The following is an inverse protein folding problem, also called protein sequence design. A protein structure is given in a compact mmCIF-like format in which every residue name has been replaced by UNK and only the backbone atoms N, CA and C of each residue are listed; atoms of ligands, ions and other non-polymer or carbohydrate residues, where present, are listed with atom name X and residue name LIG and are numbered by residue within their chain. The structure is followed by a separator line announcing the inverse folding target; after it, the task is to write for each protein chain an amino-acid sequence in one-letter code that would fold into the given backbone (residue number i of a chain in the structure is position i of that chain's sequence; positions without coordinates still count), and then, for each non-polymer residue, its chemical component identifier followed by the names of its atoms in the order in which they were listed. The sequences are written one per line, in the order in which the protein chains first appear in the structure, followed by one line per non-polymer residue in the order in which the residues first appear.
data_IF_400835866815
#
_entry.id   IF_400835866815
#
_cell.length_a   1.000
_cell.length_b   1.000
_cell.length_c   1.000
_cell.angle_alpha   90.00
_cell.angle_beta   90.00
_cell.angle_gamma   90.00
#
_symmetry.space_group_name_H-M   'P 1'
#
loop_
_entity.id
_entity.type
_entity.pdbx_description
1 polymer ?
#
# COMPACT_ATOMS: atom_id res chain seq x y z
N UNK A 1 57.20 7.20 -38.27
CA UNK A 1 57.11 6.86 -37.07
C UNK A 1 56.43 8.34 -36.15
N UNK A 2 54.80 7.98 -36.18
CA UNK A 2 54.31 8.80 -34.95
C UNK A 2 54.05 8.09 -34.00
N UNK A 3 54.59 8.15 -32.54
CA UNK A 3 54.25 7.93 -31.57
C UNK A 3 53.52 8.62 -31.00
N UNK A 4 52.06 7.42 -30.64
CA UNK A 4 51.38 7.59 -30.35
C UNK A 4 51.26 7.71 -28.84
N UNK A 5 50.96 8.52 -28.33
CA UNK A 5 51.18 8.38 -26.46
C UNK A 5 49.63 8.42 -26.45
N UNK A 6 49.49 7.24 -26.18
CA UNK A 6 47.88 7.01 -25.34
C UNK A 6 47.72 7.40 -24.09
N UNK A 7 47.52 8.36 -23.84
CA UNK A 7 47.01 9.01 -22.34
C UNK A 7 45.93 8.54 -22.42
N UNK A 8 45.72 7.10 -21.85
CA UNK A 8 44.50 6.26 -20.92
C UNK A 8 44.86 6.24 -19.65
N UNK A 9 44.88 7.10 -18.86
CA UNK A 9 45.07 7.10 -17.64
C UNK A 9 43.34 7.23 -17.15
N UNK A 10 42.42 5.89 -17.30
CA UNK A 10 41.29 5.78 -16.88
C UNK A 10 41.05 6.36 -15.53
N UNK A 11 40.77 7.33 -15.08
CA UNK A 11 40.37 7.56 -13.71
C UNK A 11 39.33 7.18 -13.09
N UNK A 12 39.65 6.55 -12.29
CA UNK A 12 38.98 5.54 -11.38
C UNK A 12 38.02 6.09 -10.97
N UNK A 13 36.66 6.30 -11.53
CA UNK A 13 35.52 7.45 -11.57
C UNK A 13 34.36 6.86 -10.80
N UNK A 14 34.40 5.64 -9.52
CA UNK A 14 33.21 5.28 -8.90
C UNK A 14 33.38 6.05 -7.45
N UNK A 15 31.73 6.32 -7.19
CA UNK A 15 31.46 6.46 -5.78
C UNK A 15 30.88 5.74 -4.97
N UNK A 16 31.22 5.60 -3.66
CA UNK A 16 30.17 4.44 -2.93
C UNK A 16 28.84 5.22 -2.83
N UNK A 17 27.85 4.17 -3.13
CA UNK A 17 26.22 4.82 -3.22
C UNK A 17 26.15 4.98 -4.17
N UNK A 18 26.49 4.88 -5.07
CA UNK A 18 26.56 5.10 -6.78
C UNK A 18 25.71 3.73 -7.11
N UNK A 19 24.70 4.03 -8.35
CA UNK A 19 23.75 2.35 -8.68
C UNK A 19 24.14 2.27 -9.94
N UNK A 20 24.40 1.09 -10.04
CA UNK A 20 24.32 0.77 -11.84
C UNK A 20 22.64 -0.08 -11.65
N UNK A 21 22.28 0.74 -13.12
CA UNK A 21 21.06 0.41 -13.29
C UNK A 21 21.07 -0.57 -14.40
N UNK A 22 20.35 -1.59 -14.59
CA UNK A 22 20.47 -2.22 -15.73
C UNK A 22 19.18 -1.39 -16.82
N UNK A 23 19.25 -1.54 -18.20
CA UNK A 23 18.87 -0.53 -19.07
C UNK A 23 17.61 -1.20 -19.77
N UNK A 24 17.53 -2.29 -19.54
CA UNK A 24 16.56 -2.95 -20.39
C UNK A 24 15.81 -4.05 -18.72
N UNK A 25 16.43 -4.21 -18.06
CA UNK A 25 15.87 -4.89 -16.97
C UNK A 25 15.57 -4.24 -15.64
N UNK A 26 14.33 -3.86 -15.59
CA UNK A 26 14.40 -2.64 -14.40
C UNK A 26 14.78 -3.39 -12.66
N UNK A 27 13.94 -4.18 -12.52
CA UNK A 27 15.08 -5.03 -11.46
C UNK A 27 16.28 -5.64 -10.85
N UNK A 28 16.89 -5.12 -12.02
CA UNK A 28 18.73 -5.46 -11.79
C UNK A 28 18.89 -4.15 -11.46
N UNK A 29 19.13 -3.90 -10.37
CA UNK A 29 19.82 -2.32 -9.70
C UNK A 29 20.63 -3.01 -8.80
N UNK A 30 22.24 -2.66 -9.16
CA UNK A 30 23.31 -2.70 -7.65
C UNK A 30 23.50 -1.22 -7.57
N UNK A 31 23.74 -1.58 -6.62
CA UNK A 31 24.74 -0.55 -5.27
C UNK A 31 26.08 -0.36 -5.41
N UNK A 32 26.48 0.88 -5.43
CA UNK A 32 28.29 0.49 -5.59
C UNK A 32 28.75 0.25 -3.63
N UNK A 33 29.05 -0.69 -3.34
CA UNK A 33 29.28 -0.77 -1.76
C UNK A 33 30.50 -0.83 -1.79
N UNK A 34 31.55 -0.86 -2.49
CA UNK A 34 32.96 -0.20 -1.68
C UNK A 34 33.67 0.20 -3.05
N UNK A 35 34.73 0.74 -2.90
CA UNK A 35 35.55 0.84 -4.36
C UNK A 35 36.89 0.97 -3.62
N UNK A 36 37.82 -0.53 -5.16
CA UNK A 36 38.90 -0.89 -4.90
C UNK A 36 40.20 -0.09 -6.11
N UNK A 37 40.67 1.03 -5.54
CA UNK A 37 41.02 2.23 -6.80
C UNK A 37 41.80 1.37 -7.74
N UNK A 38 42.72 0.87 -6.86
CA UNK A 38 44.76 0.13 -7.14
C UNK A 38 44.08 -1.31 -7.83
N UNK A 39 43.00 -1.65 -7.97
CA UNK A 39 43.08 -2.78 -8.13
C UNK A 39 41.89 -2.84 -9.20
N UNK A 40 41.41 -1.66 -9.55
CA UNK A 40 39.96 -1.26 -10.78
C UNK A 40 39.13 -1.87 -11.12
N UNK A 41 38.42 -2.47 -9.58
CA UNK A 41 37.70 -2.98 -9.23
C UNK A 41 36.53 -2.37 -8.39
N UNK A 42 35.34 -2.53 -8.13
CA UNK A 42 33.83 -2.22 -7.45
C UNK A 42 33.59 -3.69 -6.98
N UNK A 43 32.63 -3.14 -5.52
CA UNK A 43 31.93 -4.10 -5.04
C UNK A 43 30.31 -3.77 -5.08
N UNK A 44 29.85 -4.49 -5.50
CA UNK A 44 28.32 -4.27 -6.32
C UNK A 44 27.35 -5.18 -5.05
N UNK A 45 26.28 -4.80 -4.52
CA UNK A 45 25.18 -5.57 -3.89
C UNK A 45 23.82 -4.91 -4.98
N UNK A 46 23.33 -6.29 -4.97
CA UNK A 46 22.03 -6.37 -5.86
C UNK A 46 20.91 -6.24 -4.58
N UNK A 47 20.10 -5.25 -5.01
CA UNK A 47 18.74 -4.66 -4.28
C UNK A 47 17.85 -5.86 -4.80
N UNK A 48 17.39 -6.62 -3.57
CA UNK A 48 16.30 -7.16 -3.43
C UNK A 48 15.97 -7.62 -2.29
N UNK A 49 14.74 -8.35 -1.75
CA UNK A 49 14.55 -8.63 -0.37
C UNK A 49 15.18 -9.59 -0.24
N UNK A 50 16.26 -10.13 -0.55
CA UNK A 50 17.35 -10.97 0.71
C UNK A 50 18.27 -10.42 0.06
N UNK A 51 19.25 -9.28 -0.06
CA UNK A 51 20.57 -9.39 -0.29
C UNK A 51 21.84 -10.66 0.16
N UNK A 52 22.47 -10.80 -1.22
CA UNK A 52 23.78 -11.90 -0.95
C UNK A 52 24.73 -10.49 -0.61
N UNK A 53 25.87 -11.61 -0.36
CA UNK A 53 27.33 -11.02 -0.37
C UNK A 53 27.59 -10.04 -1.67
N UNK A 54 28.11 -8.86 -1.50
CA UNK A 54 27.80 -8.19 -2.17
C UNK A 54 29.20 -8.91 -3.35
N UNK A 55 29.53 -9.04 -4.55
CA UNK A 55 30.30 -9.57 -5.76
C UNK A 55 31.26 -7.98 -6.24
N UNK A 56 32.39 -8.95 -6.19
CA UNK A 56 33.77 -7.66 -6.70
C UNK A 56 33.87 -7.63 -8.41
N UNK A 57 33.62 -6.91 -8.88
CA UNK A 57 34.03 -7.00 -10.46
C UNK A 57 34.95 -5.85 -11.04
N UNK A 58 35.44 -6.42 -11.62
CA UNK A 58 36.48 -5.08 -12.50
C UNK A 58 35.96 -4.53 -13.64
N UNK A 59 36.27 -3.23 -12.88
CA UNK A 59 35.65 -1.99 -14.34
C UNK A 59 35.83 -2.28 -15.42
N UNK A 60 34.06 -2.04 -16.00
CA UNK A 60 34.52 -2.60 -17.38
C UNK A 60 33.96 -4.11 -17.80
N UNK A 61 34.33 -5.27 -17.33
CA UNK A 61 33.61 -6.53 -17.14
C UNK A 61 32.39 -6.75 -17.04
N UNK A 62 32.15 -8.25 -17.15
CA UNK A 62 30.99 -8.73 -16.88
C UNK A 62 29.84 -8.25 -15.59
N UNK A 63 28.81 -7.71 -15.62
CA UNK A 63 28.56 -8.11 -13.99
C UNK A 63 27.01 -9.23 -14.06
N UNK A 64 27.97 -10.29 -13.55
CA UNK A 64 26.76 -11.77 -13.70
C UNK A 64 26.47 -12.23 -14.88
N UNK A 65 27.28 -11.71 -15.16
CA UNK A 65 27.10 -12.10 -16.93
C UNK A 65 25.98 -11.31 -17.80
N UNK A 66 25.83 -9.91 -17.81
CA UNK A 66 25.79 -9.13 -18.52
C UNK A 66 26.65 -7.93 -18.98
N UNK A 67 26.49 -7.49 -20.13
CA UNK A 67 27.86 -6.52 -20.44
C UNK A 67 27.67 -5.59 -19.71
N UNK A 68 28.86 -5.15 -19.68
CA UNK A 68 29.03 -3.65 -18.78
C UNK A 68 28.07 -2.15 -19.25
N UNK A 69 28.16 -2.03 -20.63
CA UNK A 69 27.43 -0.90 -21.41
C UNK A 69 26.03 -1.10 -21.26
N UNK A 70 25.36 -2.29 -20.36
CA UNK A 70 23.93 -2.69 -20.08
C UNK A 70 23.56 -1.90 -18.50
N UNK A 71 24.53 -1.20 -18.16
CA UNK A 71 24.25 -0.74 -17.01
C UNK A 71 24.68 0.84 -17.17
N UNK A 72 23.78 1.43 -16.37
CA UNK A 72 23.64 3.31 -16.48
C UNK A 72 23.77 3.65 -15.18
N UNK A 73 24.60 4.70 -14.73
CA UNK A 73 24.68 4.76 -13.64
C UNK A 73 23.94 5.94 -13.21
N UNK A 74 23.60 6.10 -11.59
CA UNK A 74 22.67 7.14 -11.34
C UNK A 74 23.08 7.19 -9.41
N UNK A 75 22.56 8.52 -9.82
CA UNK A 75 22.85 9.15 -8.48
C UNK A 75 21.78 7.83 -6.96
N UNK A 76 22.13 7.82 -5.96
CA UNK A 76 21.11 6.70 -5.32
C UNK A 76 20.75 7.73 -4.24
N UNK A 77 19.36 8.44 -4.78
CA UNK A 77 18.18 8.85 -4.14
C UNK A 77 17.71 7.74 -2.94
N UNK A 78 18.25 7.27 -1.98
CA UNK A 78 17.45 6.32 -0.91
C UNK A 78 16.45 7.22 0.02
N UNK A 79 16.25 8.78 -0.22
CA UNK A 79 14.88 9.33 0.40
C UNK A 79 13.90 9.00 0.24
N UNK A 80 14.34 9.15 -1.91
CA UNK A 80 13.03 9.15 -2.30
C UNK A 80 12.80 7.79 -2.74
N UNK A 81 13.67 6.45 -2.30
CA UNK A 81 13.40 5.09 -2.37
C UNK A 81 11.55 4.82 -1.60
N UNK A 82 10.90 3.63 -1.98
CA UNK A 82 9.84 3.25 -1.68
C UNK A 82 10.30 2.84 -0.06
N UNK A 83 11.38 2.33 0.39
CA UNK A 83 11.90 1.99 1.33
C UNK A 83 11.56 2.82 2.08
N UNK A 84 12.01 4.06 2.08
CA UNK A 84 12.51 5.23 3.12
C UNK A 84 10.57 5.94 2.96
N UNK A 85 10.42 5.79 2.45
CA UNK A 85 8.46 6.20 1.87
C UNK A 85 7.95 5.10 3.09
N UNK A 86 8.28 4.05 3.70
CA UNK A 86 7.66 3.11 4.23
C UNK A 86 7.74 3.36 5.95
N UNK A 87 8.73 4.41 6.45
CA UNK A 87 8.94 5.00 7.59
C UNK A 87 8.05 5.50 8.28
N UNK A 88 8.20 4.87 9.65
CA UNK A 88 7.18 5.10 10.89
C UNK A 88 8.22 5.56 11.73
N UNK A 89 8.08 6.08 13.11
CA UNK A 89 8.66 6.06 14.03
C UNK A 89 9.39 4.88 14.68
N UNK A 90 7.65 3.83 14.52
CA UNK A 90 8.60 2.70 15.66
C UNK A 90 8.98 1.92 14.41
N UNK A 91 9.23 1.77 12.91
CA UNK A 91 10.25 1.52 12.18
C UNK A 91 11.39 1.96 12.27
N UNK A 92 11.35 3.36 12.15
CA UNK A 92 12.73 3.82 12.52
C UNK A 92 13.39 3.07 13.61
N UNK A 93 12.65 2.97 14.97
CA UNK A 93 13.42 2.82 16.27
C UNK A 93 13.91 0.89 15.87
N UNK A 94 12.97 0.76 15.22
CA UNK A 94 13.60 -0.86 14.83
C UNK A 94 15.06 -0.82 14.42
N UNK A 95 15.26 -0.38 12.92
CA UNK A 95 16.34 -0.15 12.01
C UNK A 95 17.10 0.73 12.62
N UNK A 96 17.46 1.41 13.84
CA UNK A 96 18.60 2.20 14.45
C UNK A 96 18.85 0.77 15.17
N UNK A 97 18.10 0.37 16.19
CA UNK A 97 18.12 -0.93 16.80
C UNK A 97 18.90 -2.43 16.30
N UNK A 98 18.74 -2.22 14.80
CA UNK A 98 19.74 -3.55 13.73
C UNK A 98 20.87 -2.63 13.72
N UNK A 99 20.95 -1.32 13.01
CA UNK A 99 22.26 -0.71 12.76
C UNK A 99 22.99 -0.41 14.01
N UNK A 100 22.58 -0.58 15.27
CA UNK A 100 23.82 -0.54 16.76
C UNK A 100 24.49 -2.02 16.71
N UNK A 101 23.58 -3.18 16.24
CA UNK A 101 24.23 -4.29 16.23
C UNK A 101 25.55 -4.50 14.70
N UNK A 102 25.51 -3.98 14.18
CA UNK A 102 26.45 -4.34 12.76
C UNK A 102 27.22 -2.96 13.13
N UNK A 103 27.13 -2.12 13.92
CA UNK A 103 27.73 -0.73 14.00
C UNK A 103 29.02 -0.82 13.91
N UNK A 104 29.54 -1.46 15.41
CA UNK A 104 30.85 -2.23 15.79
C UNK A 104 32.09 -2.84 14.19
N UNK A 105 31.46 -3.55 13.67
CA UNK A 105 31.65 -4.01 12.49
C UNK A 105 32.09 -2.99 11.33
N UNK A 106 30.91 -2.52 10.98
CA UNK A 106 31.38 -0.88 10.07
C UNK A 106 32.46 0.05 10.45
N UNK A 107 32.78 0.24 11.82
CA UNK A 107 33.29 1.62 12.57
C UNK A 107 35.12 1.18 12.61
N UNK A 108 35.33 -0.62 12.69
CA UNK A 108 36.50 -1.36 12.55
C UNK A 108 36.68 -1.04 11.29
N UNK A 109 36.32 -1.09 10.62
CA UNK A 109 37.34 -1.24 9.19
C UNK A 109 37.31 -2.83 8.84
N UNK A 110 36.35 -3.80 9.29
CA UNK A 110 36.03 -5.50 9.07
C UNK A 110 35.45 -4.68 7.77
N UNK A 111 34.35 -4.05 7.81
CA UNK A 111 33.35 -4.35 6.56
C UNK A 111 34.34 -4.50 5.70
N UNK A 112 35.41 -4.13 5.20
CA UNK A 112 36.43 -4.28 3.97
C UNK A 112 36.75 -5.78 3.73
N UNK A 113 36.96 -6.17 4.77
CA UNK A 113 37.13 -7.54 4.89
C UNK A 113 36.20 -8.53 4.49
N UNK A 114 35.28 -8.18 5.21
CA UNK A 114 33.70 -8.70 5.09
C UNK A 114 33.51 -8.75 3.60
N UNK A 115 33.61 -7.52 2.77
CA UNK A 115 33.52 -7.54 1.46
C UNK A 115 34.27 -8.74 0.51
N UNK A 116 35.27 -8.54 0.75
CA UNK A 116 36.48 -9.14 0.20
C UNK A 116 36.13 -10.61 0.74
N UNK A 117 36.03 -10.68 1.60
CA UNK A 117 35.90 -12.08 1.59
C UNK A 117 36.83 -12.72 2.73
N UNK A 118 37.38 -12.03 3.13
CA UNK A 118 38.90 -12.39 4.12
C UNK A 118 38.48 -12.58 5.80
N UNK A 119 37.33 -11.92 6.15
CA UNK A 119 36.82 -11.59 7.43
C UNK A 119 36.79 -13.35 7.89
N UNK A 120 38.08 -13.41 8.93
CA UNK A 120 37.82 -14.80 9.29
C UNK A 120 36.53 -15.18 10.12
N UNK A 121 35.68 -16.21 9.82
CA UNK A 121 34.50 -17.18 10.90
C UNK A 121 34.55 -16.95 11.99
N UNK A 122 36.19 -17.16 12.87
CA UNK A 122 36.05 -16.45 14.25
C UNK A 122 36.01 -15.36 15.02
N UNK A 123 36.26 -13.85 14.25
CA UNK A 123 35.93 -13.05 14.24
C UNK A 123 34.57 -12.12 14.08
N UNK A 124 33.75 -12.91 13.03
CA UNK A 124 32.42 -12.94 12.75
C UNK A 124 31.73 -13.20 14.22
N UNK A 125 31.93 -14.75 14.67
CA UNK A 125 31.27 -15.08 16.31
C UNK A 125 31.45 -14.08 17.08
N UNK A 126 32.84 -13.53 17.31
CA UNK A 126 32.70 -12.39 18.10
C UNK A 126 31.85 -11.43 18.37
N UNK A 127 31.87 -10.60 17.17
CA UNK A 127 30.33 -9.65 17.00
C UNK A 127 29.40 -10.16 16.53
N UNK A 128 28.96 -11.66 16.45
CA UNK A 128 27.52 -12.33 16.63
C UNK A 128 27.21 -12.45 18.47
N UNK A 129 28.54 -12.62 19.36
CA UNK A 129 28.27 -13.02 20.60
C UNK A 129 27.91 -11.51 21.38
N UNK A 130 28.87 -10.62 21.16
CA UNK A 130 28.34 -8.98 21.42
C UNK A 130 27.15 -8.35 21.05
N UNK A 131 27.20 -8.57 19.98
CA UNK A 131 25.59 -8.11 19.51
C UNK A 131 24.26 -8.90 19.80
N UNK A 132 24.11 -10.28 20.39
CA UNK A 132 23.23 -11.46 20.63
C UNK A 132 22.63 -11.98 19.86
N UNK A 133 22.56 -11.89 18.71
CA UNK A 133 21.96 -12.47 17.58
C UNK A 133 22.82 -13.82 16.87
N UNK A 134 22.12 -14.14 15.80
CA UNK A 134 22.55 -15.50 15.29
C UNK A 134 23.57 -15.18 14.03
N UNK A 135 24.71 -15.85 13.37
CA UNK A 135 25.65 -15.71 12.01
C UNK A 135 24.70 -15.25 10.98
N UNK A 136 23.57 -15.87 10.41
CA UNK A 136 22.80 -15.53 9.66
C UNK A 136 21.87 -14.31 10.06
N UNK A 137 21.19 -14.01 10.94
CA UNK A 137 20.66 -12.54 11.11
C UNK A 137 22.09 -11.48 10.98
N UNK A 138 23.48 -11.86 11.03
CA UNK A 138 24.74 -10.72 10.97
C UNK A 138 24.83 -10.17 9.83
N UNK A 139 25.09 -11.76 8.92
CA UNK A 139 24.97 -11.47 7.26
C UNK A 139 23.35 -11.13 6.71
N UNK A 140 22.61 -10.77 7.00
CA UNK A 140 21.00 -10.14 6.58
C UNK A 140 21.10 -8.74 6.61
N UNK A 141 21.66 -8.39 7.96
CA UNK A 141 21.92 -6.89 8.33
C UNK A 141 22.80 -6.37 7.66
N UNK A 142 24.23 -6.91 7.19
CA UNK A 142 24.71 -6.58 6.78
C UNK A 142 24.83 -6.07 5.15
N UNK A 143 24.41 -7.25 4.50
CA UNK A 143 23.73 -7.59 3.28
C UNK A 143 22.56 -6.37 3.09
N UNK A 144 21.84 -6.18 3.72
CA UNK A 144 20.61 -4.82 3.22
C UNK A 144 21.06 -3.24 3.54
N UNK A 145 22.13 -3.80 4.44
CA UNK A 145 22.72 -1.89 4.99
C UNK A 145 23.81 -1.80 3.50
N UNK A 146 24.64 -2.71 3.07
CA UNK A 146 24.95 -2.43 1.99
C UNK A 146 24.61 -2.61 0.33
N UNK A 147 23.57 -2.83 0.31
CA UNK A 147 22.28 -3.01 -0.58
C UNK A 147 21.61 -1.63 -0.93
N UNK A 148 21.28 -1.24 0.40
CA UNK A 148 20.45 0.10 0.13
C UNK A 148 21.08 1.65 0.29
N UNK A 149 22.30 1.14 0.45
CA UNK A 149 23.19 2.85 0.47
C UNK A 149 23.82 2.74 1.44
N UNK A 150 24.42 2.23 2.21
CA UNK A 150 25.21 2.03 4.07
C UNK A 150 24.36 3.62 4.53
N UNK A 151 22.99 3.40 4.50
CA UNK A 151 22.59 3.98 5.33
C UNK A 151 21.92 3.43 6.72
N UNK A 152 21.72 4.03 8.00
CA UNK A 152 21.46 3.39 9.09
C UNK A 152 19.63 2.99 8.89
N UNK A 153 19.11 3.40 8.03
CA UNK A 153 17.72 3.47 7.80
C UNK A 153 17.45 2.64 6.42
N UNK A 154 18.65 1.75 5.93
CA UNK A 154 18.84 0.99 5.03
C UNK A 154 17.81 -0.25 5.82
N UNK A 155 18.13 -0.13 6.88
CA UNK A 155 17.53 -1.76 7.47
C UNK A 155 15.78 -1.45 8.62
N UNK A 156 15.40 -0.54 7.73
CA UNK A 156 13.81 -1.04 7.58
C UNK A 156 13.35 -1.96 7.13
N UNK A 157 12.43 -2.50 7.77
CA UNK A 157 11.59 -3.66 7.42
C UNK A 157 11.24 -3.14 5.87
N UNK A 158 11.44 -4.25 4.85
CA UNK A 158 10.85 -4.33 3.75
C UNK A 158 9.33 -4.54 3.53
N UNK A 159 8.28 -4.91 4.46
CA UNK A 159 7.08 -4.54 4.64
C UNK A 159 6.14 -4.28 3.38
N UNK A 160 6.50 -3.17 2.68
CA UNK A 160 6.24 -2.74 1.12
C UNK A 160 6.26 -4.25 0.45
N UNK A 161 7.42 -4.58 0.24
CA UNK A 161 7.52 -5.72 -0.71
C UNK A 161 6.87 -6.97 -0.06
N UNK A 162 6.28 -6.98 0.89
CA UNK A 162 5.61 -8.30 1.88
C UNK A 162 4.34 -8.74 0.71
N UNK A 163 4.27 -9.85 0.07
CA UNK A 163 2.47 -9.91 -0.55
C UNK A 163 2.69 -9.60 -2.17
N UNK A 164 3.68 -8.99 -2.13
CA UNK A 164 3.26 -8.40 -3.55
C UNK A 164 3.83 -8.93 -4.77
N UNK A 165 3.62 -8.95 -5.67
CA UNK A 165 3.86 -10.31 -6.73
C UNK A 165 3.71 -11.27 -6.49
N UNK A 166 3.01 -12.06 -5.99
CA UNK A 166 2.79 -13.17 -5.67
C UNK A 166 1.95 -13.95 -6.66
N UNK A 167 2.01 -14.62 -7.47
CA UNK A 167 0.80 -15.22 -8.45
C UNK A 167 -0.15 -15.51 -7.93
N UNK A 168 -1.38 -15.17 -8.36
CA UNK A 168 -2.86 -15.59 -8.05
C UNK A 168 -2.79 -17.12 -8.59
N UNK A 169 -3.12 -18.07 -7.67
CA UNK A 169 -4.07 -19.15 -8.92
C UNK A 169 -5.73 -18.33 -9.45
N UNK A 170 -5.33 -19.10 -11.08
CA UNK A 170 -6.24 -19.26 -12.10
C UNK A 170 -7.49 -19.04 -11.47
N UNK A 171 -8.11 -20.19 -10.87
CA UNK A 171 -9.37 -20.84 -10.31
C UNK A 171 -9.55 -21.13 -9.39
N UNK A 172 -10.74 -21.72 -8.43
CA UNK A 172 -10.44 -22.72 -7.39
C UNK A 172 -9.63 -23.97 -7.26
N UNK A 173 -10.08 -24.75 -8.07
CA UNK A 173 -8.63 -25.95 -8.60
C UNK A 173 -7.57 -25.81 -8.25
N UNK A 174 -6.78 -24.37 -9.05
CA UNK A 174 -5.54 -24.21 -8.73
C UNK A 174 -5.08 -23.60 -7.51
N UNK A 175 -6.31 -22.86 -7.09
CA UNK A 175 -5.74 -22.70 -5.35
C UNK A 175 -5.74 -23.63 -4.30
N UNK A 176 -6.80 -24.98 -5.14
CA UNK A 176 -6.60 -25.83 -4.10
C UNK A 176 -5.28 -26.80 -3.96
N UNK A 177 -5.22 -26.92 -5.67
CA UNK A 177 -3.89 -27.96 -5.78
C UNK A 177 -2.39 -27.27 -4.81
N UNK A 178 -2.20 -25.88 -5.25
CA UNK A 178 -1.40 -24.82 -4.55
C UNK A 178 -1.79 -25.25 -2.88
N UNK A 179 -2.58 -25.56 -2.32
CA UNK A 179 -2.78 -25.19 -1.13
C UNK A 179 -2.26 -26.84 -0.41
N UNK A 180 -2.90 -27.46 -1.45
CA UNK A 180 -1.96 -29.25 -1.12
C UNK A 180 -0.63 -29.35 -1.19
N UNK A 181 0.25 -28.48 -2.42
CA UNK A 181 1.80 -28.40 -2.56
C UNK A 181 2.07 -27.58 -1.03
N UNK A 182 1.42 -26.89 -0.38
CA UNK A 182 1.92 -26.06 0.85
C UNK A 182 1.94 -26.78 2.33
N UNK A 183 1.69 -28.35 1.98
CA UNK A 183 1.47 -28.63 3.45
C UNK A 183 0.02 -28.66 3.83
N UNK A 184 -0.97 -27.94 2.80
CA UNK A 184 -2.59 -27.77 3.47
C UNK A 184 -2.97 -26.97 3.96
N UNK A 185 -1.56 -26.08 4.08
CA UNK A 185 -1.78 -24.48 4.55
C UNK A 185 -2.72 -23.61 3.61
N UNK A 186 -3.46 -22.87 4.19
CA UNK A 186 -4.08 -21.60 3.23
C UNK A 186 -3.33 -20.16 3.36
N UNK A 187 -3.63 -19.63 2.13
CA UNK A 187 -2.86 -18.38 2.59
C UNK A 187 -3.33 -17.14 3.49
N UNK A 188 -2.89 -16.29 4.29
CA UNK A 188 -3.40 -14.76 5.51
C UNK A 188 -3.71 -16.02 6.28
N UNK A 189 -3.75 -15.17 7.62
CA UNK A 189 -4.52 -15.03 8.93
C UNK A 189 -5.57 -16.18 8.79
N UNK A 190 -5.86 -17.16 9.83
CA UNK A 190 -7.27 -17.30 10.39
C UNK A 190 -8.14 -16.48 10.25
N UNK A 191 -9.44 -16.25 9.24
CA UNK A 191 -10.64 -15.37 9.31
C UNK A 191 -11.55 -16.24 10.23
N UNK A 192 -12.38 -15.12 10.04
CA UNK A 192 -14.03 -15.79 10.88
C UNK A 192 -14.71 -17.08 9.81
N UNK A 193 -14.35 -17.34 8.82
CA UNK A 193 -14.93 -18.22 7.71
C UNK A 193 -14.17 -19.55 8.48
N UNK A 194 -15.31 -20.49 8.08
CA UNK A 194 -15.06 -21.98 8.70
C UNK A 194 -14.29 -22.59 7.65
N UNK A 195 -12.91 -23.75 8.56
CA UNK A 195 -11.85 -24.02 7.39
C UNK A 195 -12.86 -24.58 6.14
N UNK A 196 -13.75 -25.28 5.98
CA UNK A 196 -14.00 -25.53 4.94
C UNK A 196 -14.79 -24.83 3.73
N UNK A 197 -14.55 -23.83 3.87
CA UNK A 197 -15.25 -22.81 3.13
C UNK A 197 -13.95 -21.93 3.01
N UNK A 198 -12.84 -21.85 3.92
CA UNK A 198 -11.50 -21.06 3.29
C UNK A 198 -10.76 -22.00 1.82
N UNK A 199 -10.63 -20.63 1.18
CA UNK A 199 -9.64 -21.36 0.47
C UNK A 199 -9.06 -19.54 -0.06
N UNK A 200 -7.94 -20.05 -1.07
CA UNK A 200 -7.24 -18.66 -1.40
C UNK A 200 -7.65 -17.86 -2.60
N UNK A 201 -7.99 -16.56 -2.50
CA UNK A 201 -8.18 -15.63 -3.30
C UNK A 201 -7.56 -15.71 -4.86
N UNK A 202 -8.14 -15.78 -5.68
CA UNK A 202 -8.19 -16.20 -7.30
C UNK A 202 -8.02 -14.74 -8.24
N UNK A 203 -7.68 -15.25 -9.42
CA UNK A 203 -7.74 -14.01 -10.42
C UNK A 203 -9.38 -14.16 -10.53
N UNK A 204 -9.37 -15.15 -11.22
CA UNK A 204 -11.19 -14.89 -11.77
C UNK A 204 -11.92 -13.89 -10.59
N UNK A 205 -11.79 -14.20 -8.89
CA UNK A 205 -12.09 -13.18 -7.72
C UNK A 205 -12.05 -11.69 -8.20
N UNK A 206 -10.94 -11.88 -8.63
CA UNK A 206 -9.69 -10.37 -8.65
C UNK A 206 -11.05 -9.59 -9.77
N UNK A 207 -10.94 -10.41 -11.16
CA UNK A 207 -11.78 -9.84 -12.27
C UNK A 207 -13.16 -9.58 -11.24
N UNK A 208 -13.66 -10.92 -10.86
CA UNK A 208 -15.24 -10.10 -10.36
C UNK A 208 -15.46 -9.10 -9.45
N UNK A 209 -14.40 -9.11 -9.04
CA UNK A 209 -14.22 -7.72 -7.38
C UNK A 209 -14.34 -6.15 -8.60
N UNK A 210 -13.43 -6.46 -9.40
CA UNK A 210 -13.28 -5.30 -9.84
C UNK A 210 -14.71 -4.87 -11.20
N UNK A 211 -15.40 -6.05 -11.50
CA UNK A 211 -16.73 -5.99 -12.09
C UNK A 211 -17.66 -5.49 -10.98
N UNK A 212 -17.83 -5.86 -9.42
CA UNK A 212 -18.26 -5.61 -8.52
C UNK A 212 -18.73 -4.27 -8.13
N UNK A 213 -17.11 -3.43 -8.16
CA UNK A 213 -16.80 -2.29 -7.81
C UNK A 213 -17.10 -0.73 -9.00
N UNK A 214 -17.26 -1.46 -9.92
CA UNK A 214 -17.87 -0.76 -11.09
C UNK A 214 -19.09 -0.82 -11.64
N UNK A 215 -19.83 -2.26 -11.61
CA UNK A 215 -21.16 -1.94 -12.28
C UNK A 215 -22.03 -2.53 -10.95
N UNK A 216 -22.10 -3.27 -9.55
CA UNK A 216 -22.62 -3.40 -8.15
C UNK A 216 -22.61 -2.65 -7.81
N UNK A 217 -21.47 -1.83 -7.58
CA UNK A 217 -21.28 -1.00 -6.12
C UNK A 217 -22.09 0.32 -5.83
N UNK A 218 -22.31 0.94 -6.98
CA UNK A 218 -23.04 2.48 -7.23
C UNK A 218 -24.59 2.06 -6.89
N UNK A 219 -25.22 0.91 -7.46
CA UNK A 219 -26.08 0.73 -7.16
C UNK A 219 -26.72 -0.09 -6.14
N UNK A 220 -25.60 -0.41 -4.69
CA UNK A 220 -26.21 -1.23 -4.01
C UNK A 220 -26.97 -0.44 -3.03
N UNK A 221 -27.68 -1.27 -2.27
CA UNK A 221 -28.81 -0.82 -1.62
C UNK A 221 -28.21 -0.38 -0.08
N UNK A 222 -26.99 -1.34 0.36
CA UNK A 222 -26.06 -0.65 1.26
C UNK A 222 -24.46 -0.79 1.39
N UNK A 223 -24.18 0.16 1.64
CA UNK A 223 -22.51 0.39 1.34
C UNK A 223 -21.76 0.20 2.47
N UNK A 224 -22.32 -1.19 3.75
CA UNK A 224 -21.55 -1.47 4.90
C UNK A 224 -21.08 -2.44 4.09
N UNK A 225 -19.68 -2.59 4.62
CA UNK A 225 -18.80 -3.83 3.71
C UNK A 225 -19.76 -5.62 4.14
N UNK A 226 -20.30 -5.49 4.91
CA UNK A 226 -21.04 -6.85 5.70
C UNK A 226 -21.84 -6.40 4.36
N UNK A 227 -22.58 -6.25 4.39
CA UNK A 227 -23.82 -6.03 4.03
C UNK A 227 -22.84 -6.48 1.89
N UNK A 228 -22.35 -5.11 1.38
CA UNK A 228 -21.43 -5.53 0.21
C UNK A 228 -20.78 -6.82 0.36
N UNK A 229 -20.45 -7.51 0.94
CA UNK A 229 -19.72 -9.27 0.77
C UNK A 229 -20.83 -9.74 0.48
N UNK A 230 -21.93 -9.71 1.51
CA UNK A 230 -23.19 -10.95 1.43
C UNK A 230 -23.91 -10.84 -0.31
N UNK A 231 -23.57 -9.28 -1.18
CA UNK A 231 -24.39 -8.94 -2.03
C UNK A 231 -23.37 -9.41 -3.52
N UNK A 232 -21.86 -9.47 -3.27
CA UNK A 232 -20.81 -9.84 -3.82
C UNK A 232 -20.91 -11.93 -4.11
N UNK A 233 -20.78 -11.87 -2.90
CA UNK A 233 -21.31 -13.53 -3.21
C UNK A 233 -22.34 -13.94 -3.55
N UNK A 234 -23.88 -13.29 -3.22
CA UNK A 234 -24.79 -13.44 -3.97
C UNK A 234 -25.05 -13.37 -5.57
N UNK A 235 -24.39 -12.45 -6.27
CA UNK A 235 -24.10 -12.04 -7.16
C UNK A 235 -23.09 -12.52 -8.36
N UNK A 236 -22.19 -12.45 -7.79
CA UNK A 236 -20.65 -13.37 -8.33
C UNK A 236 -20.41 -14.51 -8.03
N UNK A 237 -20.54 -14.92 -7.22
CA UNK A 237 -20.44 -16.69 -6.69
C UNK A 237 -21.61 -17.74 -7.11
N UNK A 238 -22.13 -17.46 -7.93
CA UNK A 238 -23.18 -18.60 -9.07
C UNK A 238 -22.66 -19.59 -9.70
N UNK A 239 -22.85 -20.26 -9.77
CA UNK A 239 -22.89 -21.75 -10.66
C UNK A 239 -23.89 -22.37 -11.14
N UNK A 240 -24.12 -22.67 -12.59
CA UNK A 240 -25.74 -22.89 -12.81
C UNK A 240 -25.65 -24.54 -12.98
N UNK A 241 -26.13 -25.28 -12.52
CA UNK A 241 -26.91 -26.60 -12.85
C UNK A 241 -28.57 -26.77 -13.12
N UNK A 242 -28.44 -28.09 -13.96
CA UNK A 242 -29.62 -28.53 -14.82
C UNK A 242 -30.37 -29.43 -13.51
N UNK A 243 -31.51 -28.99 -13.16
CA UNK A 243 -32.36 -29.66 -12.46
C UNK A 243 -33.36 -29.70 -13.54
N UNK A 244 -33.80 -31.45 -13.74
CA UNK A 244 -35.39 -31.26 -14.48
C UNK A 244 -35.29 -30.73 -16.05
N UNK A 245 -33.99 -30.36 -16.67
CA UNK A 245 -33.77 -30.19 -17.53
C UNK A 245 -34.14 -28.44 -17.52
N UNK A 246 -33.67 -28.32 -16.74
CA UNK A 246 -33.52 -26.71 -16.61
C UNK A 246 -32.14 -25.71 -15.84
N UNK A 247 -31.75 -25.10 -16.31
CA UNK A 247 -30.67 -24.29 -15.82
C UNK A 247 -31.22 -23.49 -14.55
N UNK A 248 -30.39 -23.69 -13.51
CA UNK A 248 -30.96 -22.97 -12.19
C UNK A 248 -29.66 -22.54 -11.76
N UNK A 249 -29.82 -21.51 -10.97
CA UNK A 249 -28.67 -20.28 -10.45
C UNK A 249 -28.31 -20.88 -9.14
N UNK A 250 -27.34 -21.18 -8.45
CA UNK A 250 -27.72 -21.65 -7.40
C UNK A 250 -26.35 -21.16 -6.69
N UNK A 251 -25.80 -20.74 -5.34
CA UNK A 251 -24.53 -19.64 -4.51
C UNK A 251 -23.61 -21.34 -4.63
N UNK A 252 -22.59 -20.61 -5.29
CA UNK A 252 -21.04 -22.17 -4.72
C UNK A 252 -19.82 -21.86 -4.12
N UNK A 253 -19.95 -22.42 -2.99
CA UNK A 253 -19.74 -22.45 -1.88
C UNK A 253 -18.26 -22.56 -2.51
N UNK A 254 -17.66 -23.42 -3.51
CA UNK A 254 -16.28 -23.34 -4.14
C UNK A 254 -15.93 -22.17 -4.10
N UNK A 255 -16.49 -21.18 -4.85
CA UNK A 255 -16.43 -19.96 -5.12
C UNK A 255 -16.73 -18.71 -4.12
N UNK A 256 -16.92 -19.08 -3.18
CA UNK A 256 -17.09 -18.42 -1.70
C UNK A 256 -15.82 -17.29 -1.35
N UNK A 257 -15.59 -16.73 -0.68
CA UNK A 257 -14.49 -15.59 -0.44
C UNK A 257 -14.96 -15.27 1.19
N UNK A 258 -13.92 -15.13 1.68
CA UNK A 258 -13.70 -14.77 3.79
C UNK A 258 -14.43 -13.05 3.23
N UNK A 259 -15.20 -12.39 4.55
CA UNK A 259 -15.40 -10.97 4.48
C UNK A 259 -13.84 -10.58 4.73
N UNK A 260 -13.18 -10.90 5.29
CA UNK A 260 -11.24 -10.72 5.47
C UNK A 260 -10.97 -10.85 3.76
N UNK A 261 -10.93 -11.65 2.94
CA UNK A 261 -10.39 -11.48 1.61
C UNK A 261 -11.21 -10.47 1.35
N UNK A 262 -12.49 -10.67 0.97
CA UNK A 262 -13.40 -9.59 0.53
C UNK A 262 -12.57 -7.88 0.77
N UNK A 263 -12.80 -7.56 2.40
CA UNK A 263 -12.59 -6.20 2.69
C UNK A 263 -11.01 -5.96 2.33
N UNK A 264 -10.25 -6.50 2.29
CA UNK A 264 -8.76 -6.22 2.06
C UNK A 264 -8.92 -6.11 0.55
N UNK A 265 -8.99 -7.11 -0.37
CA UNK A 265 -9.27 -6.70 -1.76
C UNK A 265 -9.99 -5.47 -2.68
N UNK A 266 -11.49 -5.48 -1.69
CA UNK A 266 -12.47 -4.02 -1.81
C UNK A 266 -11.30 -3.01 -1.63
N UNK A 267 -11.12 -2.72 -0.39
CA UNK A 267 -10.56 -1.77 -0.22
C UNK A 267 -9.04 -0.84 -0.59
N UNK A 268 -8.01 -2.14 -1.36
CA UNK A 268 -7.19 -2.46 -2.24
C UNK A 268 -7.74 -1.77 -3.87
N UNK A 269 -9.09 -1.96 -4.14
CA UNK A 269 -9.20 -1.52 -5.59
C UNK A 269 -10.19 -0.22 -5.63
N UNK A 270 -10.97 -0.21 -4.58
CA UNK A 270 -12.15 0.75 -4.82
C UNK A 270 -11.55 2.57 -4.48
N UNK A 271 -12.07 3.16 -5.39
CA UNK A 271 -11.69 4.84 -5.47
C UNK A 271 -12.50 4.76 -4.05
N UNK A 272 -11.87 5.59 -2.70
CA UNK A 272 -12.45 5.64 -1.73
C UNK A 272 -13.01 7.07 -1.69
N UNK A 273 -13.23 8.12 -2.67
CA UNK A 273 -13.74 9.38 -2.67
C UNK A 273 -15.06 8.86 -3.07
N UNK A 274 -15.23 8.03 -4.30
CA UNK A 274 -16.16 7.81 -5.04
C UNK A 274 -17.44 6.45 -4.03
N UNK A 275 -16.51 5.99 -3.06
CA UNK A 275 -17.07 4.94 -2.24
C UNK A 275 -17.90 5.51 -1.04
N UNK A 276 -17.14 6.68 -0.43
CA UNK A 276 -17.60 7.85 0.86
C UNK A 276 -18.85 8.37 0.47
N UNK A 277 -18.66 9.30 -1.23
CA UNK A 277 -20.13 9.32 -1.48
C UNK A 277 -21.45 8.33 -1.94
N UNK A 278 -20.76 7.02 -2.10
CA UNK A 278 -22.07 6.30 -1.84
C UNK A 278 -23.15 6.07 -0.69
N UNK A 279 -22.03 6.06 0.74
CA UNK A 279 -22.14 5.77 2.06
C UNK A 279 -23.28 6.92 2.07
N UNK A 280 -22.87 8.10 1.77
CA UNK A 280 -23.45 8.83 2.24
C UNK A 280 -25.02 9.65 1.27
N UNK A 281 -25.95 10.00 1.36
CA UNK A 281 -26.72 10.29 0.41
C UNK A 281 -26.50 11.73 -0.39
N UNK A 282 -26.95 11.55 -1.14
CA UNK A 282 -26.39 12.57 -2.37
C UNK A 282 -26.83 14.04 -2.09
N UNK A 283 -27.77 13.83 -1.30
CA UNK A 283 -28.29 15.08 -0.24
C UNK A 283 -27.51 15.81 0.54
N UNK A 284 -26.81 15.15 1.52
CA UNK A 284 -25.97 14.68 2.15
C UNK A 284 -24.36 15.33 2.01
N UNK A 285 -23.98 14.66 0.62
CA UNK A 285 -22.94 14.78 -0.15
C UNK A 285 -22.66 16.46 -0.40
N UNK A 286 -23.68 16.53 -1.38
CA UNK A 286 -23.97 18.23 -1.68
C UNK A 286 -24.58 19.40 -0.80
N UNK A 287 -24.83 18.83 0.81
CA UNK A 287 -25.49 20.24 1.65
C UNK A 287 -24.29 20.41 2.56
N UNK A 288 -22.99 19.41 2.55
CA UNK A 288 -22.26 19.32 3.84
C UNK A 288 -20.64 19.25 3.15
N UNK A 289 -20.30 18.17 2.22
CA UNK A 289 -18.93 17.85 1.36
C UNK A 289 -18.94 19.22 0.60
N UNK A 290 -19.88 19.12 -0.68
CA UNK A 290 -19.65 19.92 -1.80
C UNK A 290 -19.86 20.95 -1.71
N UNK A 291 -19.94 21.78 -0.40
CA UNK A 291 -19.83 23.79 -0.18
C UNK A 291 -18.55 23.58 -0.86
N UNK A 292 -18.43 24.61 -2.03
CA UNK A 292 -17.64 25.26 -2.29
C UNK A 292 -17.56 26.43 -0.97
N UNK A 293 -16.37 26.92 -0.41
CA UNK A 293 -16.38 27.74 0.66
C UNK A 293 -16.31 28.81 0.25
N UNK A 294 -17.72 29.41 -0.13
CA UNK A 294 -18.12 30.68 -0.61
C UNK A 294 -19.08 31.52 0.76
N UNK A 295 -18.09 32.26 1.46
CA UNK A 295 -18.69 32.82 2.74
C UNK A 295 -20.00 33.36 2.30
N UNK A 296 -21.53 33.72 2.95
CA UNK A 296 -22.29 33.90 1.81
C UNK A 296 -22.45 35.82 2.51
N UNK A 297 -21.27 36.46 2.97
CA UNK A 297 -20.66 37.88 3.03
C UNK A 297 -20.09 37.79 2.12
N UNK A 298 -19.34 37.10 1.04
CA UNK A 298 -18.29 37.01 0.27
C UNK A 298 -18.69 38.59 -0.07
N UNK A 299 -19.62 39.43 -1.03
CA UNK A 299 -19.99 40.59 -1.16
C UNK A 299 -20.98 41.67 -0.69
N UNK A 300 -21.12 41.76 1.19
CA UNK A 300 -21.99 42.21 1.64
C UNK A 300 -20.57 43.67 1.73
N UNK A 301 -21.69 45.06 1.66
CA UNK A 301 -21.36 45.92 1.69
C UNK A 301 -21.37 46.56 3.08
N UNK A 302 -22.16 46.31 3.73
CA UNK A 302 -22.66 47.13 4.94
C UNK A 302 -23.74 46.18 5.82
N UNK A 303 -23.85 46.65 7.33
CA UNK A 303 -24.85 45.72 8.13
C UNK A 303 -25.99 46.10 7.12
N UNK A 304 -26.88 45.31 7.77
CA UNK A 304 -28.16 44.79 7.01
C UNK A 304 -28.50 44.56 5.50
N UNK A 305 -26.83 44.54 4.58
CA UNK A 305 -27.29 44.15 3.18
C UNK A 305 -27.43 42.45 2.87
N UNK A 306 -27.10 41.64 3.80
CA UNK A 306 -27.26 40.41 3.68
C UNK A 306 -28.06 39.91 5.05
N UNK A 307 -29.33 39.23 4.96
CA UNK A 307 -29.91 39.13 6.28
C UNK A 307 -30.04 36.96 5.58
N UNK A 308 -30.33 36.68 6.65
CA UNK A 308 -30.59 35.18 6.93
C UNK A 308 -31.48 35.00 7.55
N UNK A 309 -32.35 34.02 6.38
CA UNK A 309 -33.45 33.60 7.19
C UNK A 309 -33.53 32.07 7.73
N UNK A 310 -33.46 32.35 8.73
CA UNK A 310 -33.29 30.83 9.76
C UNK A 310 -35.25 30.24 9.93
N UNK A 311 -35.50 29.32 9.35
CA UNK A 311 -37.24 28.45 9.43
C UNK A 311 -37.30 27.35 10.30
N UNK A 312 -37.90 27.62 12.22
CA UNK A 312 -37.59 26.59 12.67
C UNK A 312 -39.44 25.96 12.61
N UNK A 313 -39.20 24.63 12.38
CA UNK A 313 -40.63 24.26 12.51
C UNK A 313 -40.40 24.06 13.91
N UNK A 314 -42.03 24.84 14.59
CA UNK A 314 -42.07 24.70 16.16
C UNK A 314 -43.07 22.85 16.21
N UNK A 315 -42.40 21.85 16.98
CA UNK A 315 -43.50 21.47 17.75
C UNK A 315 -44.65 21.78 18.37
N UNK A 316 -45.66 22.56 18.06
CA UNK A 316 -46.86 23.42 19.11
C UNK A 316 -47.42 23.03 17.86
N UNK A 317 -48.67 22.49 18.40
CA UNK A 317 -50.30 22.51 17.96
C UNK A 317 -50.80 24.12 18.46
N UNK A 318 -50.90 24.70 17.13
CA UNK A 318 -51.88 26.34 16.97
C UNK A 318 -52.98 25.86 17.07
N UNK A 319 -54.04 26.35 18.04
CA UNK A 319 -55.21 26.54 17.98
C UNK A 319 -55.76 27.73 17.65
N UNK A 320 -56.54 27.83 16.21
CA UNK A 320 -57.15 29.32 16.13
C UNK A 320 -58.27 29.31 16.98
N UNK A 321 -58.94 30.65 17.69
CA UNK A 321 -59.66 31.33 18.21
C UNK A 321 -60.90 32.01 17.31
N UNK A 322 -60.74 31.85 16.24
CA UNK A 322 -61.33 32.67 14.80
C UNK A 322 -62.86 32.44 14.96
N UNK A 323 -63.62 33.15 15.24
CA UNK A 323 -65.40 32.97 15.30
C UNK A 323 -65.67 32.22 13.72
N UNK A 324 -66.07 31.04 13.61
CA UNK A 324 -66.57 30.85 11.75
C UNK A 324 -67.70 32.11 11.56
N UNK A 325 -68.03 31.41 10.17
CA UNK A 325 -69.17 32.43 9.85
C UNK A 325 -70.21 32.78 10.39
N UNK A 326 -71.03 31.69 11.30
CA UNK A 326 -72.17 30.89 11.98
C UNK A 326 -71.76 32.10 13.33
N UNK A 327 -70.76 32.81 14.08
CA UNK A 327 -70.69 33.02 15.37
C UNK A 327 -70.35 32.01 15.92
N UNK A 328 -69.90 30.87 16.08
CA UNK A 328 -69.36 29.98 17.09
C UNK A 328 -68.10 29.91 16.75
N UNK A 329 -67.56 29.95 17.85
CA UNK A 329 -65.92 29.68 18.30
C UNK A 329 -65.73 28.59 18.07
N UNK A 330 -65.65 27.32 17.10
CA UNK A 330 -64.60 26.31 16.76
C UNK A 330 -63.45 26.11 16.89
N UNK A 331 -62.70 25.84 17.73
CA UNK A 331 -61.00 25.14 17.76
C UNK A 331 -60.74 24.49 16.40
N UNK A 332 -60.47 25.06 15.80
CA UNK A 332 -59.54 24.55 14.26
C UNK A 332 -58.04 23.90 14.57
N UNK A 333 -57.48 22.96 14.44
CA UNK A 333 -56.20 23.13 14.35
C UNK A 333 -55.33 23.75 13.23
N UNK A 334 -54.38 24.51 13.23
CA UNK A 334 -53.75 24.80 12.18
C UNK A 334 -52.67 24.24 11.74
N UNK A 335 -52.31 23.04 12.43
CA UNK A 335 -50.95 21.92 11.92
C UNK A 335 -49.90 22.66 12.62
N UNK A 336 -49.02 22.46 12.75
CA UNK A 336 -47.41 22.67 13.30
C UNK A 336 -46.77 24.30 12.12
N UNK A 337 -46.87 25.66 13.21
CA UNK A 337 -46.26 26.71 12.35
C UNK A 337 -44.91 26.55 11.96
N UNK A 338 -44.42 27.09 11.42
CA UNK A 338 -42.50 27.80 11.22
C UNK A 338 -42.95 28.88 11.62
N UNK A 339 -41.78 29.06 12.44
CA UNK A 339 -41.33 30.37 12.99
C UNK A 339 -40.24 31.11 12.33
N UNK A 340 -40.64 32.24 11.47
CA UNK A 340 -39.19 32.46 10.85
C UNK A 340 -38.09 33.76 11.50
N UNK A 341 -37.37 33.96 12.18
CA UNK A 341 -36.21 34.29 12.86
C UNK A 341 -35.38 35.07 11.65
N UNK A 342 -35.64 36.68 11.80
CA UNK A 342 -34.74 37.36 10.97
C UNK A 342 -33.69 37.71 11.68
N UNK A 343 -32.20 37.16 11.62
CA UNK A 343 -31.16 37.82 12.16
C UNK A 343 -30.30 38.36 11.39
N UNK A 344 -30.03 40.09 11.80
CA UNK A 344 -28.80 40.51 11.65
C UNK A 344 -27.67 39.78 11.19
N UNK A 345 -27.17 39.38 10.34
CA UNK A 345 -25.99 38.49 10.13
C UNK A 345 -24.50 39.77 10.76
N UNK A 346 -23.58 39.09 11.67
CA UNK A 346 -22.76 40.38 12.38
C UNK A 346 -21.48 40.04 11.22
#
# INVERSE_FOLDING_TARGET
MGLVIAHSSNKFDFNVNELMVHKSLPDKVYTVCWVFPKLNKIALSLQRTRPQKPIIVTVGGDIEGDAWEYFERKPNDFIGSRLYGSETEEKRAVALAKYNKIKPLIESGDIELYIKGDLGGLHLRTYVKEARITVQTLYKYINQYLAFGSHPLALLPMTFKCGTMRKLPLNAKEAEQRRIERGGNYIGAKGDSDDYLRRDFTTEDEKGMLKFISKILPSAPDHKLASLHALFNATLCQSTTTVYGQEELFIDPQKLISINQFTYHFLKDVDHVAWAGYQKSQKHVQNNDDISIGKAQEYSIGPSHTYEIDATRLNLYVVSRIPDLDGKNKKKVLGRPYLYCNYPVK
#
